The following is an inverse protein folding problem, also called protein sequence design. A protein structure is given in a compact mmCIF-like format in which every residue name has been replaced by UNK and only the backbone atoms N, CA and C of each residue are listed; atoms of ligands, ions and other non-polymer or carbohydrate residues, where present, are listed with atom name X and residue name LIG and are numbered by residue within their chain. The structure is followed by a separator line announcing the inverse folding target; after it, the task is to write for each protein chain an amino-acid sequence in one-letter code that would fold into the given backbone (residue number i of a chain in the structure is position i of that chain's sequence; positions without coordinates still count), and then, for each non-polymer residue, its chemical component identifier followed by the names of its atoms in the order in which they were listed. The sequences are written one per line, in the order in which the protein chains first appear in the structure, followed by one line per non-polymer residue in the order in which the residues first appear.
data_IF_661667040954
#
_entry.id   IF_661667040954
#
_cell.length_a   1.000
_cell.length_b   1.000
_cell.length_c   1.000
_cell.angle_alpha   90.00
_cell.angle_beta   90.00
_cell.angle_gamma   90.00
#
_symmetry.space_group_name_H-M   'P 1'
#
loop_
_entity.id
_entity.type
_entity.pdbx_description
1 polymer ?
#
# COMPACT_ATOMS: atom_id res chain seq x y z
N UNK A 1 -22.23 -35.95 -0.68
CA UNK A 1 -21.61 -34.21 -0.33
C UNK A 1 -20.98 -33.67 -1.10
N UNK A 2 -21.54 -32.54 -1.86
CA UNK A 2 -20.68 -31.80 -2.66
C UNK A 2 -20.14 -30.93 -2.13
N UNK A 3 -18.98 -30.97 -2.65
CA UNK A 3 -17.74 -29.93 -2.40
C UNK A 3 -17.67 -28.65 -3.48
N UNK A 4 -18.60 -27.90 -2.27
CA UNK A 4 -18.64 -26.53 -2.98
C UNK A 4 -17.34 -25.86 -3.61
N UNK A 5 -17.03 -25.30 -4.58
CA UNK A 5 -15.52 -25.22 -5.15
C UNK A 5 -15.55 -23.95 -4.52
N UNK A 6 -13.95 -23.69 -3.95
CA UNK A 6 -13.67 -22.54 -3.62
C UNK A 6 -13.22 -21.25 -4.18
N UNK A 7 -14.64 -20.86 -4.16
CA UNK A 7 -14.71 -19.01 -4.52
C UNK A 7 -13.80 -18.71 -4.07
N UNK A 8 -12.85 -17.69 -5.06
CA UNK A 8 -11.44 -16.89 -4.34
C UNK A 8 -12.72 -15.35 -4.73
N UNK A 9 -13.21 -15.54 -3.39
CA UNK A 9 -14.23 -14.15 -3.19
C UNK A 9 -13.21 -13.04 -3.09
N UNK A 10 -13.22 -11.87 -3.73
CA UNK A 10 -12.77 -10.94 -3.75
C UNK A 10 -13.54 -10.59 -2.16
N UNK A 11 -12.44 -10.34 -1.30
CA UNK A 11 -12.38 -10.02 -0.10
C UNK A 11 -12.15 -11.38 1.60
N UNK A 12 -11.76 -12.49 0.35
CA UNK A 12 -11.76 -13.14 1.57
C UNK A 12 -10.38 -13.43 2.31
N UNK A 13 -9.97 -14.36 3.33
CA UNK A 13 -8.64 -14.32 4.04
C UNK A 13 -7.77 -14.58 2.61
N UNK A 14 -7.37 -15.53 1.61
CA UNK A 14 -6.73 -15.40 0.94
C UNK A 14 -6.50 -14.26 0.27
N UNK A 15 -7.28 -13.45 0.01
CA UNK A 15 -7.23 -12.18 -0.56
C UNK A 15 -6.39 -10.77 0.61
N UNK A 16 -6.42 -11.21 1.77
CA UNK A 16 -5.86 -10.98 2.88
C UNK A 16 -4.14 -10.78 3.02
N UNK A 17 -4.26 -12.74 2.60
CA UNK A 17 -2.64 -12.98 2.71
C UNK A 17 -2.24 -12.45 1.79
N UNK A 18 -2.73 -12.15 0.31
CA UNK A 18 -2.05 -11.60 -0.59
C UNK A 18 -1.51 -10.10 -0.55
N UNK A 19 -2.58 -9.71 0.50
CA UNK A 19 -2.07 -8.07 0.88
C UNK A 19 -1.11 -7.76 1.81
N UNK A 20 -1.13 -8.92 2.75
CA UNK A 20 -0.21 -8.75 4.15
C UNK A 20 1.03 -9.20 3.20
N UNK A 21 1.29 -9.79 1.97
CA UNK A 21 2.40 -10.25 1.91
C UNK A 21 3.08 -9.17 0.77
N UNK A 22 2.69 -8.63 -0.01
CA UNK A 22 2.88 -7.13 -1.03
C UNK A 22 3.28 -6.01 -0.09
N UNK A 23 2.56 -5.84 1.69
CA UNK A 23 3.11 -5.01 2.80
C UNK A 23 4.41 -5.56 2.87
N UNK A 24 4.15 -6.59 3.77
CA UNK A 24 5.83 -7.48 3.91
C UNK A 24 7.06 -7.08 3.20
N UNK A 25 6.89 -7.38 1.88
CA UNK A 25 7.72 -7.00 0.84
C UNK A 25 7.86 -5.49 0.80
N UNK A 26 7.46 -4.39 0.63
CA UNK A 26 7.40 -3.47 0.95
C UNK A 26 8.24 -2.85 2.03
N UNK A 27 7.77 -3.33 2.94
CA UNK A 27 8.36 -3.26 4.77
C UNK A 27 10.02 -3.40 4.65
N UNK A 28 9.86 -4.22 3.63
CA UNK A 28 11.70 -5.21 3.80
C UNK A 28 12.76 -4.42 2.95
N UNK A 29 12.35 -3.50 2.10
CA UNK A 29 12.21 -2.61 0.66
C UNK A 29 12.55 -3.75 -0.48
N UNK A 30 12.17 -4.80 -0.72
CA UNK A 30 12.03 -5.43 -1.65
C UNK A 30 11.56 -4.50 -2.86
N UNK A 31 10.53 -3.77 -2.56
CA UNK A 31 9.55 -2.98 -3.80
C UNK A 31 9.27 -1.44 -3.30
N UNK A 32 9.49 -0.25 -3.61
CA UNK A 32 9.28 1.07 -3.35
C UNK A 32 7.55 1.38 -3.83
N UNK A 33 6.82 0.23 -4.23
CA UNK A 33 5.92 0.61 -4.83
C UNK A 33 4.70 1.15 -3.90
N UNK A 34 3.47 1.71 -3.75
CA UNK A 34 2.99 2.19 -3.14
C UNK A 34 1.72 1.17 -3.05
N UNK A 35 0.86 0.49 -2.22
CA UNK A 35 0.13 -0.54 -1.83
C UNK A 35 -1.56 0.25 -2.27
N UNK A 36 -2.15 -0.14 -2.85
CA UNK A 36 -3.69 0.63 -3.03
C UNK A 36 -4.56 -0.40 -2.75
N UNK A 37 -5.43 0.29 -1.84
CA UNK A 37 -6.31 -0.50 -0.95
C UNK A 37 -7.87 0.65 -1.09
N UNK A 38 -8.75 -0.35 -2.10
CA UNK A 38 -10.36 0.36 -2.57
C UNK A 38 -11.04 -0.25 -1.09
N UNK A 39 -11.25 1.07 -0.52
CA UNK A 39 -11.89 0.61 0.92
C UNK A 39 -13.49 0.74 0.65
N UNK A 40 -14.17 -0.18 0.32
CA UNK A 40 -15.22 0.17 -0.07
C UNK A 40 -16.39 -0.04 1.02
N UNK A 41 -17.32 1.24 1.69
CA UNK A 41 -17.54 1.51 2.62
C UNK A 41 -17.32 1.03 3.83
N UNK A 42 -16.34 1.08 3.85
CA UNK A 42 -15.51 1.10 5.36
C UNK A 42 -14.63 -0.51 5.75
N UNK A 43 -14.97 -1.29 4.32
CA UNK A 43 -14.57 -2.93 4.61
C UNK A 43 -13.24 -2.91 5.21
N UNK A 44 -12.37 -2.15 5.09
CA UNK A 44 -10.79 -1.97 5.09
C UNK A 44 -10.65 -1.62 6.54
N UNK A 45 -11.78 -0.98 7.01
CA UNK A 45 -11.45 0.10 8.17
C UNK A 45 -10.95 -0.23 9.49
N UNK A 46 -11.19 -2.12 9.70
CA UNK A 46 -10.76 -2.20 10.98
C UNK A 46 -9.69 -2.78 10.41
N UNK A 47 -8.60 -3.11 9.91
CA UNK A 47 -6.96 -3.70 8.85
C UNK A 47 -6.47 -2.17 9.04
N UNK A 48 -7.22 -1.24 8.82
CA UNK A 48 -6.57 0.17 8.61
C UNK A 48 -6.35 0.41 10.26
N UNK A 49 -7.44 0.47 11.27
CA UNK A 49 -6.69 0.50 12.74
C UNK A 49 -6.21 -0.39 13.37
N UNK A 50 -6.09 -1.56 12.62
CA UNK A 50 -5.17 -2.41 13.65
C UNK A 50 -3.57 -2.34 12.91
N UNK A 51 -3.55 -1.72 11.62
CA UNK A 51 -1.60 -0.80 11.82
C UNK A 51 -1.62 0.31 12.42
N UNK A 52 -2.68 0.91 12.51
CA UNK A 52 -2.53 2.12 13.13
C UNK A 52 -1.90 1.91 14.67
N UNK A 53 -2.91 1.08 15.40
CA UNK A 53 -2.34 0.41 16.95
C UNK A 53 -1.57 0.15 16.96
N UNK A 54 -0.91 -1.17 16.12
CA UNK A 54 0.37 -1.96 15.64
C UNK A 54 1.12 -1.14 15.37
N UNK A 55 1.06 0.34 14.92
CA UNK A 55 2.11 1.99 14.71
C UNK A 55 2.46 2.50 15.99
N UNK A 56 1.27 2.49 16.83
CA UNK A 56 1.24 3.10 18.16
C UNK A 56 2.42 2.50 19.36
N UNK A 57 1.82 0.98 19.01
CA UNK A 57 2.61 0.08 20.02
C UNK A 57 4.12 -0.16 19.65
N UNK A 58 4.42 0.48 18.50
CA UNK A 58 5.72 -0.07 18.38
C UNK A 58 6.22 -1.25 17.45
N UNK A 59 5.16 -1.88 16.98
CA UNK A 59 5.37 -2.97 16.55
C UNK A 59 5.56 -3.28 15.04
N UNK A 60 5.32 -1.82 14.27
CA UNK A 60 5.75 -1.48 13.17
C UNK A 60 5.99 -0.36 12.95
N UNK A 61 6.83 0.00 11.46
CA UNK A 61 7.60 1.52 11.56
C UNK A 61 6.19 2.40 11.05
N UNK A 62 6.11 3.92 11.45
CA UNK A 62 5.33 4.78 10.97
C UNK A 62 5.32 4.75 9.04
N UNK A 63 6.99 4.72 8.65
CA UNK A 63 7.20 4.60 7.22
C UNK A 63 6.31 3.65 6.65
N UNK A 64 5.97 2.36 7.20
CA UNK A 64 5.14 1.14 6.77
C UNK A 64 3.66 1.67 6.63
N UNK A 65 3.58 2.39 7.19
CA UNK A 65 2.00 3.32 6.97
C UNK A 65 1.85 3.98 5.32
N UNK A 66 2.56 4.35 5.43
CA UNK A 66 3.00 5.37 3.93
C UNK A 66 2.66 3.99 2.89
N UNK A 67 2.82 2.99 2.81
CA UNK A 67 3.05 2.14 1.75
C UNK A 67 1.79 1.88 1.56
N UNK A 68 0.64 1.95 2.43
CA UNK A 68 -0.63 1.82 2.52
C UNK A 68 -1.15 2.93 1.59
N UNK A 69 -1.95 3.26 0.27
CA UNK A 69 -3.15 4.32 0.11
C UNK A 69 -4.19 3.82 0.14
N UNK A 70 -5.06 4.25 1.01
CA UNK A 70 -6.83 3.66 0.30
C UNK A 70 -7.45 4.94 0.03
N UNK A 71 -8.66 4.91 -0.50
CA UNK A 71 -9.42 5.23 -0.31
C UNK A 71 -10.43 4.47 -0.97
N UNK A 72 -11.73 5.80 -1.02
CA UNK A 72 -13.63 4.98 -1.28
C UNK A 72 -14.21 4.69 -2.65
N UNK A 73 -13.02 5.20 -3.70
CA UNK A 73 -13.49 5.44 -5.02
C UNK A 73 -12.21 4.93 -5.62
N UNK A 74 -12.34 3.54 -6.86
CA UNK A 74 -11.01 3.28 -7.58
C UNK A 74 -10.58 4.89 -8.59
N UNK A 75 -11.07 5.60 -8.41
CA UNK A 75 -10.55 6.59 -9.75
C UNK A 75 -9.73 7.56 -8.81
N UNK A 76 -10.10 7.76 -6.99
CA UNK A 76 -9.40 8.23 -6.40
C UNK A 76 -8.26 7.92 -5.91
N UNK A 77 -8.50 6.57 -5.71
CA UNK A 77 -7.14 5.52 -5.81
C UNK A 77 -6.09 5.60 -6.68
N UNK A 78 -6.15 5.40 -8.19
CA UNK A 78 -5.66 5.73 -8.97
C UNK A 78 -4.98 7.11 -9.39
N UNK A 79 -5.76 8.52 -9.04
CA UNK A 79 -5.19 9.55 -9.06
C UNK A 79 -4.57 9.77 -7.87
N UNK A 80 -4.08 8.66 -6.45
CA UNK A 80 -3.55 9.07 -5.62
C UNK A 80 -2.20 8.42 -5.53
N UNK A 81 -2.34 7.16 -6.49
CA UNK A 81 -0.84 5.99 -6.93
C UNK A 81 -0.15 7.25 -7.77
N UNK A 82 -0.87 7.81 -9.02
CA UNK A 82 0.14 8.20 -9.92
C UNK A 82 0.37 9.68 -9.40
N UNK A 83 0.31 10.15 -8.44
CA UNK A 83 0.49 11.58 -8.14
C UNK A 83 2.19 11.10 -7.21
N UNK A 84 2.00 9.22 -6.52
CA UNK A 84 3.07 9.00 -5.40
C UNK A 84 4.28 8.50 -6.55
N UNK A 85 4.06 8.06 -7.87
CA UNK A 85 4.98 7.61 -8.95
C UNK A 85 5.57 8.82 -9.63
N UNK A 86 5.08 9.83 -9.66
CA UNK A 86 5.46 11.60 -10.38
C UNK A 86 5.92 12.18 -9.78
N UNK A 87 6.30 11.86 -8.05
CA UNK A 87 6.72 12.53 -7.05
C UNK A 87 7.78 12.46 -7.10
N UNK A 88 8.19 10.91 -6.86
CA UNK A 88 9.48 9.96 -6.85
C UNK A 88 10.25 10.11 -7.79
N UNK A 89 9.53 10.18 -9.10
CA UNK A 89 10.25 10.34 -10.51
C UNK A 89 10.87 12.02 -10.53
N UNK A 90 9.84 12.92 -10.04
CA UNK A 90 10.23 14.48 -10.23
C UNK A 90 11.16 14.51 -9.30
N UNK A 91 11.55 13.89 -7.98
CA UNK A 91 12.27 14.25 -6.83
C UNK A 91 13.55 13.69 -7.59
N UNK A 92 13.80 12.43 -7.57
CA UNK A 92 14.98 11.85 -7.89
C UNK A 92 15.67 12.42 -9.30
N UNK A 93 14.77 13.16 -9.86
CA UNK A 93 15.84 13.96 -11.19
C UNK A 93 15.83 14.86 -10.84
N UNK A 94 15.47 15.63 -9.92
CA UNK A 94 16.15 17.20 -9.21
C UNK A 94 17.22 16.62 -8.68
N UNK A 95 17.49 15.87 -7.83
CA UNK A 95 18.41 15.25 -6.94
C UNK A 95 19.66 14.69 -7.68
N UNK A 96 19.36 14.02 -9.17
CA UNK A 96 20.42 14.01 -9.81
C UNK A 96 21.32 15.00 -10.90
N UNK A 97 19.96 16.14 -11.09
CA UNK A 97 20.48 17.37 -11.45
C UNK A 97 20.83 18.42 -10.72
N UNK A 98 21.24 18.04 -9.59
CA UNK A 98 21.96 18.87 -8.28
C UNK A 98 23.31 18.30 -8.34
N UNK A 99 23.23 17.09 -8.43
CA UNK A 99 24.50 16.09 -8.49
C UNK A 99 25.20 16.43 -9.01
N UNK A 100 24.83 16.38 -10.73
CA UNK A 100 25.35 16.98 -11.77
C UNK A 100 26.21 18.02 -12.05
N UNK A 101 25.42 19.53 -11.09
CA UNK A 101 25.83 20.58 -11.18
C UNK A 101 26.58 21.24 -10.27
N UNK A 102 27.25 20.14 -9.58
CA UNK A 102 28.58 20.41 -8.14
C UNK A 102 30.00 20.11 -9.00
N UNK A 103 30.38 20.34 -10.63
CA UNK A 103 31.61 20.47 -11.13
C UNK A 103 31.68 21.43 -12.19
#
# INVERSE_FOLDING_TARGET
MKSLPFSHSRGGYDTLEELLEVITWAQIGIHDKPVGLLNLDGYYNSLLSFMDNAIDDGFITPAARHIIVSAQHAQDLICKLEHLETWDITFNTLQEKHALNVH
#
